data_IF_915876615058
#
_entry.id   IF_915876615058
#
_cell.length_a   1.000
_cell.length_b   1.000
_cell.length_c   1.000
_cell.angle_alpha   90.00
_cell.angle_beta   90.00
_cell.angle_gamma   90.00
#
_symmetry.space_group_name_H-M   'P 1'
#
loop_
_entity.id
_entity.type
_entity.pdbx_description
1 polymer ?
#
# COMPACT_ATOMS: atom_id res chain seq x y z
N UNK A 1 -12.18 -51.66 2.39
CA UNK A 1 -11.24 -51.05 1.82
C UNK A 1 -11.03 -50.09 0.20
N UNK A 2 -12.11 -50.07 -0.49
CA UNK A 2 -11.80 -49.47 -1.80
C UNK A 2 -12.85 -47.48 -1.22
N UNK A 3 -13.85 -47.83 -0.14
CA UNK A 3 -13.99 -46.40 0.30
C UNK A 3 -13.02 -45.51 1.17
N UNK A 4 -12.22 -46.17 1.73
CA UNK A 4 -11.53 -45.25 2.81
C UNK A 4 -10.32 -44.46 1.60
N UNK A 5 -10.33 -45.18 0.87
CA UNK A 5 -8.80 -44.64 -0.58
C UNK A 5 -9.91 -43.62 -1.35
N UNK A 6 -10.99 -43.37 -1.15
CA UNK A 6 -11.71 -42.07 -1.83
C UNK A 6 -11.89 -40.87 -0.77
N UNK A 7 -12.23 -41.28 0.36
CA UNK A 7 -12.50 -40.10 1.64
C UNK A 7 -10.87 -39.52 1.32
N UNK A 8 -9.95 -40.27 1.83
CA UNK A 8 -8.60 -40.12 1.81
C UNK A 8 -8.19 -39.10 0.39
N UNK A 9 -8.35 -38.96 -1.02
CA UNK A 9 -7.98 -38.45 -2.07
C UNK A 9 -9.28 -37.19 -2.06
N UNK A 10 -10.43 -37.17 -1.18
CA UNK A 10 -11.22 -36.33 -1.15
C UNK A 10 -10.38 -35.09 -0.19
N UNK A 11 -10.23 -35.90 0.88
CA UNK A 11 -9.96 -34.76 1.70
C UNK A 11 -8.54 -34.02 1.61
N UNK A 12 -7.47 -34.56 0.46
CA UNK A 12 -6.08 -33.86 0.76
C UNK A 12 -6.32 -32.81 -0.61
N UNK A 13 -7.43 -32.61 -1.19
CA UNK A 13 -7.64 -31.87 -2.36
C UNK A 13 -8.49 -30.47 -1.62
N UNK A 14 -8.86 -30.68 -0.90
CA UNK A 14 -9.87 -29.27 0.07
C UNK A 14 -8.69 -28.46 1.01
N UNK A 15 -7.29 -28.93 1.17
CA UNK A 15 -6.05 -28.24 1.29
C UNK A 15 -5.07 -27.15 0.54
N UNK A 16 -5.45 -27.08 -0.13
CA UNK A 16 -4.53 -26.24 -1.58
C UNK A 16 -5.53 -24.88 -2.24
N UNK A 17 -6.58 -24.58 -1.29
CA UNK A 17 -7.14 -23.29 -1.67
C UNK A 17 -7.01 -22.39 -0.80
N UNK A 18 -6.00 -22.42 -0.11
CA UNK A 18 -5.68 -21.21 1.08
C UNK A 18 -4.10 -20.56 0.56
N UNK A 19 -3.20 -20.73 -0.67
CA UNK A 19 -2.27 -19.76 -1.47
C UNK A 19 -2.61 -18.23 -1.04
N UNK A 20 -2.61 -17.78 -0.09
CA UNK A 20 -2.46 -16.06 -0.35
C UNK A 20 -1.02 -15.94 -1.69
N UNK A 21 -1.76 -15.51 -2.75
CA UNK A 21 -0.70 -14.70 -3.49
C UNK A 21 0.04 -13.83 -2.86
N UNK A 22 1.11 -14.03 -2.81
CA UNK A 22 1.97 -12.55 -2.83
C UNK A 22 1.94 -11.98 -3.99
N UNK A 23 1.48 -11.07 -3.94
CA UNK A 23 1.30 -9.36 -5.36
C UNK A 23 3.22 -9.84 -5.44
N UNK A 24 3.22 -9.62 -7.47
CA UNK A 24 4.72 -9.49 -7.97
C UNK A 24 4.89 -8.12 -7.86
N UNK A 25 6.48 -7.79 -7.27
CA UNK A 25 7.05 -6.29 -6.55
C UNK A 25 6.43 -5.37 -7.82
N UNK A 26 6.21 -5.16 -9.16
CA UNK A 26 5.83 -4.64 -9.93
C UNK A 26 3.92 -4.19 -9.36
N UNK A 27 3.14 -5.17 -9.17
CA UNK A 27 2.17 -4.39 -8.60
C UNK A 27 2.36 -3.80 -6.86
N UNK A 28 2.96 -4.33 -6.04
CA UNK A 28 3.51 -3.24 -5.01
C UNK A 28 3.35 -1.45 -5.55
N UNK A 29 4.49 -1.42 -6.42
CA UNK A 29 4.52 -0.34 -6.96
C UNK A 29 3.40 0.77 -7.63
N UNK A 30 2.64 0.27 -8.50
CA UNK A 30 1.45 0.46 -8.73
C UNK A 30 0.36 0.87 -8.17
N UNK A 31 0.33 -0.12 -7.33
CA UNK A 31 -0.71 0.40 -5.63
C UNK A 31 -0.22 1.24 -5.11
N UNK A 32 0.96 1.76 -4.68
CA UNK A 32 2.01 2.77 -3.89
C UNK A 32 1.17 3.95 -4.84
N UNK A 33 1.71 4.15 -6.18
CA UNK A 33 1.34 5.49 -6.82
C UNK A 33 -0.52 5.63 -6.61
N UNK A 34 -1.05 4.43 -7.14
CA UNK A 34 -2.70 4.94 -6.92
C UNK A 34 -2.53 5.53 -5.49
N UNK A 35 -2.38 4.70 -4.49
CA UNK A 35 -2.87 5.76 -3.37
C UNK A 35 -1.96 6.97 -3.12
N UNK A 36 -0.84 7.01 -3.52
CA UNK A 36 -0.22 8.63 -4.30
C UNK A 36 -1.01 10.08 -4.91
N UNK A 37 -1.86 9.18 -5.88
CA UNK A 37 -2.42 9.66 -6.56
C UNK A 37 -4.15 10.10 -6.12
N UNK A 38 -4.71 9.14 -5.22
CA UNK A 38 -5.81 9.20 -4.30
C UNK A 38 -5.50 10.42 -3.34
N UNK A 39 -4.16 10.85 -2.74
CA UNK A 39 -4.17 11.50 -1.89
C UNK A 39 -4.18 13.10 -2.77
N UNK A 40 -3.10 13.22 -4.07
CA UNK A 40 -2.61 14.12 -4.86
C UNK A 40 -4.69 14.81 -5.06
N UNK A 41 -5.50 14.22 -5.54
CA UNK A 41 -6.96 14.20 -5.94
C UNK A 41 -7.73 14.71 -4.30
N UNK A 42 -7.55 14.25 -3.23
CA UNK A 42 -7.84 14.87 -2.32
C UNK A 42 -7.58 16.41 -1.42
N UNK A 43 -6.86 16.61 -2.21
CA UNK A 43 -5.62 18.07 -1.97
C UNK A 43 -5.55 18.83 -3.32
N UNK A 44 -6.25 19.54 -3.59
CA UNK A 44 -6.38 20.38 -5.08
C UNK A 44 -4.80 21.01 -4.40
N UNK A 45 -4.65 21.94 -3.45
CA UNK A 45 -3.08 22.56 -3.52
C UNK A 45 -2.05 21.92 -3.56
N UNK A 46 -2.25 20.38 -3.21
CA UNK A 46 -0.68 20.18 -3.99
C UNK A 46 -1.06 19.60 -5.34
N UNK A 47 -2.36 18.98 -5.98
CA UNK A 47 -2.17 18.81 -7.04
C UNK A 47 -2.24 19.97 -7.90
N UNK A 48 -2.80 21.04 -7.52
CA UNK A 48 -2.59 22.82 -8.22
C UNK A 48 -0.42 22.49 -8.52
N UNK A 49 -0.21 22.47 -7.71
CA UNK A 49 1.68 22.60 -7.07
C UNK A 49 2.21 21.16 -7.47
N UNK A 50 1.42 19.97 -8.15
CA UNK A 50 2.78 18.96 -8.32
C UNK A 50 4.18 18.87 -9.21
N UNK A 51 4.65 18.68 -9.04
CA UNK A 51 6.11 18.75 -9.45
C UNK A 51 6.74 17.40 -9.92
N UNK A 52 6.42 15.95 -8.69
CA UNK A 52 7.08 14.80 -8.91
C UNK A 52 6.48 13.89 -7.96
N UNK A 53 6.29 12.82 -8.55
CA UNK A 53 5.92 11.42 -7.68
C UNK A 53 7.19 10.45 -7.75
N UNK A 54 7.85 10.40 -6.09
CA UNK A 54 8.72 9.58 -6.12
C UNK A 54 8.68 8.30 -5.48
N UNK A 55 8.60 6.84 -6.25
CA UNK A 55 8.19 5.60 -5.31
C UNK A 55 9.77 5.38 -4.63
N UNK A 56 10.62 5.71 -4.57
CA UNK A 56 11.93 4.76 -3.56
C UNK A 56 11.76 5.60 -2.74
N UNK A 57 11.60 6.97 -2.50
CA UNK A 57 11.35 8.01 -1.58
C UNK A 57 10.52 7.73 -0.85
N UNK A 58 9.08 7.23 -1.13
CA UNK A 58 7.73 7.50 -0.77
C UNK A 58 7.11 9.19 -0.70
N UNK A 59 7.56 9.96 -1.91
CA UNK A 59 7.58 11.40 -1.47
C UNK A 59 6.32 11.70 -2.49
N UNK A 60 5.44 12.21 -2.25
CA UNK A 60 5.10 13.43 -3.49
C UNK A 60 5.99 15.27 -3.31
N UNK A 61 6.29 15.53 -4.76
CA UNK A 61 6.93 16.85 -4.36
C UNK A 61 6.21 17.51 -4.97
N UNK A 62 5.76 19.11 -4.24
CA UNK A 62 5.05 19.93 -4.92
C UNK A 62 5.48 21.72 -4.51
N UNK A 63 5.00 22.56 -5.26
CA UNK A 63 4.77 24.01 -4.37
C UNK A 63 6.54 24.26 -3.93
N UNK A 64 7.20 24.04 -4.92
CA UNK A 64 8.39 24.36 -5.09
C UNK A 64 9.23 24.06 -3.20
N UNK A 65 10.04 22.93 -3.35
CA UNK A 65 10.42 22.50 -1.93
C UNK A 65 9.36 21.96 -1.27
N UNK A 66 8.19 21.56 -1.22
CA UNK A 66 7.61 20.95 -0.56
C UNK A 66 7.17 19.55 -0.95
N UNK A 67 7.32 18.82 0.34
CA UNK A 67 7.03 17.11 0.41
C UNK A 67 5.53 16.73 1.22
N UNK A 68 5.59 16.03 0.38
CA UNK A 68 4.18 15.03 1.22
C UNK A 68 4.39 13.64 1.38
N UNK A 69 4.93 13.12 2.20
CA UNK A 69 6.22 12.08 2.73
C UNK A 69 4.78 10.92 3.13
N UNK A 70 4.81 9.69 2.68
CA UNK A 70 4.31 8.43 2.97
C UNK A 70 4.91 7.38 3.65
N UNK A 71 4.83 6.43 4.51
CA UNK A 71 5.69 5.21 5.10
C UNK A 71 4.68 3.98 5.02
N UNK A 72 5.39 2.91 4.74
CA UNK A 72 4.95 2.00 4.83
C UNK A 72 4.38 1.20 6.08
N UNK A 73 2.95 1.07 6.66
CA UNK A 73 3.01 0.10 7.69
C UNK A 73 3.65 -0.85 8.13
N UNK A 74 3.88 -0.35 9.19
CA UNK A 74 4.73 -2.19 9.90
C UNK A 74 3.63 -3.52 9.93
N UNK A 75 4.18 -4.29 8.93
CA UNK A 75 3.33 -5.85 9.55
C UNK A 75 3.06 -5.88 10.78
N UNK A 76 1.90 -6.51 11.15
CA UNK A 76 1.24 -6.59 12.41
C UNK A 76 2.00 -8.12 12.85
N UNK A 77 2.37 -7.39 14.16
CA UNK A 77 2.90 -8.93 15.30
C UNK A 77 2.17 -10.59 14.57
N UNK A 78 1.01 -10.19 14.35
CA UNK A 78 0.75 -11.48 13.63
C UNK A 78 1.21 -11.78 12.43
N UNK A 79 1.49 -11.24 11.68
CA UNK A 79 1.70 -11.47 10.49
C UNK A 79 3.48 -11.08 10.54
N UNK A 80 4.14 -11.33 11.10
CA UNK A 80 6.00 -10.98 11.68
C UNK A 80 6.23 -12.50 11.31
N UNK A 81 7.12 -12.67 9.74
CA UNK A 81 7.38 -13.74 9.39
C UNK A 81 6.57 -14.61 8.18
N UNK A 82 5.37 -14.14 8.11
CA UNK A 82 4.26 -14.63 7.36
C UNK A 82 4.81 -14.28 5.66
N UNK A 83 4.93 -15.26 4.63
CA UNK A 83 4.89 -14.86 3.22
C UNK A 83 3.07 -13.99 3.37
N UNK A 84 3.27 -13.02 2.86
CA UNK A 84 1.88 -12.01 2.49
C UNK A 84 2.13 -11.09 1.88
N UNK A 85 1.08 -10.21 1.13
CA UNK A 85 1.01 -9.18 0.34
C UNK A 85 1.62 -8.08 1.44
N UNK A 86 2.74 -7.20 0.77
CA UNK A 86 3.08 -6.15 1.21
C UNK A 86 2.51 -4.85 2.01
N UNK A 87 2.48 -4.63 3.27
CA UNK A 87 1.58 -3.42 3.64
C UNK A 87 1.72 -2.21 2.64
N UNK A 88 0.59 -1.71 2.79
CA UNK A 88 0.52 -0.38 2.03
C UNK A 88 0.98 0.66 2.27
N UNK A 89 1.12 1.63 1.62
CA UNK A 89 1.94 3.20 2.59
C UNK A 89 0.39 4.28 2.67
N UNK A 90 1.09 4.88 3.94
CA UNK A 90 -0.17 6.03 4.26
C UNK A 90 0.97 7.02 4.51
N UNK A 91 -0.30 8.30 4.33
CA UNK A 91 0.13 9.02 4.44
C UNK A 91 1.14 9.31 6.10
N UNK A 92 2.63 10.19 6.25
CA UNK A 92 2.78 10.19 7.57
C UNK A 92 3.12 11.41 7.67
N UNK A 93 3.39 12.77 7.03
CA UNK A 93 3.32 14.28 7.35
C UNK A 93 3.99 14.55 6.02
N UNK A 94 3.72 16.35 5.90
CA UNK A 94 4.16 17.06 4.71
C UNK A 94 4.89 18.16 5.58
N UNK A 95 5.77 18.43 4.75
CA UNK A 95 6.67 20.02 5.10
C UNK A 95 5.60 21.92 4.82
N UNK A 96 4.85 21.12 4.23
CA UNK A 96 4.35 22.77 4.06
C UNK A 96 2.65 22.07 4.46
N UNK A 97 1.73 23.00 3.92
CA UNK A 97 0.08 22.98 4.08
C UNK A 97 -0.16 22.29 3.21
N UNK A 98 -1.63 21.11 3.23
CA UNK A 98 -1.74 20.41 1.98
C UNK A 98 -3.34 21.49 1.55
N UNK A 99 -3.53 22.31 2.08
CA UNK A 99 -4.52 23.22 1.54
C UNK A 99 -3.53 24.71 1.38
N UNK A 100 -5.21 25.53 0.60
CA UNK A 100 -4.47 27.23 0.41
C UNK A 100 -4.71 28.04 1.74
N UNK A 101 -5.40 27.38 2.52
CA UNK A 101 -5.76 28.00 4.17
C UNK A 101 -5.05 27.09 4.87
N UNK A 102 -3.49 27.95 5.95
CA UNK A 102 -3.29 27.60 6.79
C UNK A 102 -3.43 26.75 7.84
N UNK A 103 -4.33 25.94 7.62
CA UNK A 103 -5.02 25.04 9.43
C UNK A 103 -4.28 23.45 9.05
N UNK A 104 -3.06 23.69 9.47
CA UNK A 104 -2.60 22.18 10.05
C UNK A 104 -2.86 21.84 10.97
N UNK A 105 -3.79 20.33 10.56
CA UNK A 105 -4.66 19.83 10.90
C UNK A 105 -4.10 18.94 12.06
N UNK A 106 -4.79 19.40 13.23
CA UNK A 106 -4.26 18.49 14.08
C UNK A 106 -4.87 16.63 14.48
#
# INVERSE_FOLDING_TARGET
MKQIKRAAVAALLGWSVLGNAALVPAAVHLRDVETMLEFIRKHQYVAMGLESIDLLSLTVFYNNNCEAKFVRSKPSVLNLGRPGPQPGIVFERSTCPLTENNEASQ
#
